data_IF_525160524809
#
_entry.id   IF_525160524809
#
_cell.length_a   1.000
_cell.length_b   1.000
_cell.length_c   1.000
_cell.angle_alpha   90.00
_cell.angle_beta   90.00
_cell.angle_gamma   90.00
#
_symmetry.space_group_name_H-M   'P 1'
#
loop_
_entity.id
_entity.type
_entity.pdbx_description
1 polymer ?
#
# COMPACT_ATOMS: atom_id res chain seq x y z
N UNK A 1 33.52 15.91 -21.28
CA UNK A 1 32.67 14.49 -21.52
C UNK A 1 31.23 14.63 -21.62
N UNK A 2 31.06 13.61 -22.57
CA UNK A 2 29.79 13.74 -23.92
C UNK A 2 28.17 13.58 -23.09
N UNK A 3 27.42 14.92 -23.58
CA UNK A 3 26.02 15.34 -22.64
C UNK A 3 25.46 14.27 -22.96
N UNK A 4 25.43 12.83 -23.76
CA UNK A 4 25.19 11.72 -24.09
C UNK A 4 25.06 10.86 -22.52
N UNK A 5 26.70 11.22 -21.97
CA UNK A 5 26.86 10.30 -20.60
C UNK A 5 26.15 10.93 -19.54
N UNK A 6 25.92 12.45 -19.40
CA UNK A 6 24.86 13.50 -18.49
C UNK A 6 23.77 12.75 -18.26
N UNK A 7 22.99 12.67 -19.70
CA UNK A 7 21.35 12.32 -19.84
C UNK A 7 21.60 10.64 -19.21
N UNK A 8 22.43 9.86 -20.01
CA UNK A 8 22.33 8.74 -19.05
C UNK A 8 22.42 8.57 -17.42
N UNK A 9 23.19 9.47 -16.95
CA UNK A 9 23.37 9.38 -15.33
C UNK A 9 22.11 10.08 -15.19
N UNK A 10 21.08 10.77 -15.71
CA UNK A 10 20.14 11.75 -15.55
C UNK A 10 19.00 10.75 -15.32
N UNK A 11 19.07 9.88 -16.12
CA UNK A 11 18.06 8.99 -16.72
C UNK A 11 18.54 7.55 -15.41
N UNK A 12 19.25 7.12 -15.21
CA UNK A 12 19.43 5.93 -14.10
C UNK A 12 19.09 6.76 -12.54
N UNK A 13 19.57 8.09 -12.76
CA UNK A 13 18.90 8.52 -11.22
C UNK A 13 17.95 9.11 -11.09
N UNK A 14 16.63 9.16 -12.49
CA UNK A 14 15.26 9.68 -12.51
C UNK A 14 14.63 8.04 -11.99
N UNK A 15 15.28 7.23 -13.16
CA UNK A 15 14.74 5.63 -12.65
C UNK A 15 14.74 5.02 -11.69
N UNK A 16 15.71 5.34 -11.03
CA UNK A 16 16.56 4.83 -9.68
C UNK A 16 15.62 5.69 -8.82
N UNK A 17 15.19 6.76 -8.65
CA UNK A 17 14.06 7.24 -7.62
C UNK A 17 12.59 6.79 -8.00
N UNK A 18 12.05 6.40 -9.28
CA UNK A 18 10.56 6.28 -9.82
C UNK A 18 10.87 4.73 -9.21
N UNK A 19 11.76 3.79 -9.23
CA UNK A 19 12.02 2.78 -8.91
C UNK A 19 11.91 2.45 -7.56
N UNK A 20 12.53 3.51 -6.69
CA UNK A 20 12.37 3.66 -4.93
C UNK A 20 11.15 4.62 -4.81
N UNK A 21 10.23 5.35 -5.42
CA UNK A 21 9.00 5.29 -5.30
C UNK A 21 8.50 4.18 -5.36
N UNK A 22 8.17 3.51 -6.38
CA UNK A 22 7.94 1.85 -6.61
C UNK A 22 7.95 1.03 -5.65
N UNK A 23 9.70 0.41 -5.21
CA UNK A 23 9.52 0.15 -4.39
C UNK A 23 9.77 0.49 -2.61
N UNK A 24 9.35 2.00 -3.11
CA UNK A 24 8.63 2.95 -2.11
C UNK A 24 7.27 2.95 -1.34
N UNK A 25 7.97 2.45 -0.72
CA UNK A 25 7.00 2.63 0.57
C UNK A 25 5.31 1.97 0.75
N UNK A 26 5.67 0.08 0.51
CA UNK A 26 4.75 -0.30 1.93
C UNK A 26 4.48 0.15 2.91
N UNK A 27 5.53 1.42 3.57
CA UNK A 27 4.67 1.58 5.16
C UNK A 27 4.02 2.82 4.76
N UNK A 28 3.42 2.78 3.47
CA UNK A 28 2.15 3.81 3.61
C UNK A 28 0.81 2.40 4.25
N UNK A 29 1.13 1.10 3.97
CA UNK A 29 0.45 0.69 4.22
C UNK A 29 0.29 -0.37 5.50
N UNK A 30 1.77 -0.29 6.09
CA UNK A 30 2.42 -0.70 7.18
C UNK A 30 1.88 0.78 8.33
N UNK A 31 2.23 1.99 8.47
CA UNK A 31 1.45 2.83 9.08
C UNK A 31 0.03 3.14 8.75
N UNK A 32 -0.57 3.02 7.68
CA UNK A 32 -2.18 3.02 7.55
C UNK A 32 -2.74 2.13 8.57
N UNK A 33 -1.94 0.81 8.77
CA UNK A 33 -2.56 0.23 9.71
C UNK A 33 -2.01 0.40 10.97
N UNK A 34 -1.21 1.11 11.40
CA UNK A 34 -0.15 1.38 12.70
C UNK A 34 -0.95 1.63 13.50
N UNK A 35 -1.87 3.63 12.37
CA UNK A 35 -2.38 4.64 13.18
C UNK A 35 -4.04 3.92 13.70
N UNK A 36 -4.28 3.51 13.07
CA UNK A 36 -5.86 2.79 13.45
C UNK A 36 -5.09 1.96 14.71
N UNK A 37 -4.38 1.24 14.93
CA UNK A 37 -3.92 0.29 16.39
C UNK A 37 -3.93 1.27 17.19
N UNK A 38 -2.91 2.20 17.26
CA UNK A 38 -2.56 3.21 17.81
C UNK A 38 -3.88 4.27 18.65
N UNK A 39 -4.42 4.60 17.48
CA UNK A 39 -5.87 4.97 18.24
C UNK A 39 -7.00 4.10 19.09
N UNK A 40 -7.13 2.73 18.58
CA UNK A 40 -7.88 1.84 19.21
C UNK A 40 -6.81 1.52 20.41
N UNK A 41 -5.08 1.56 21.02
CA UNK A 41 -4.72 1.51 21.84
C UNK A 41 -4.99 2.86 22.61
N UNK A 42 -4.68 4.01 22.61
CA UNK A 42 -5.34 5.27 23.13
C UNK A 42 -6.69 5.21 23.73
N UNK A 43 -7.60 4.63 23.03
CA UNK A 43 -9.01 4.31 22.91
C UNK A 43 -9.28 3.84 24.29
N UNK A 44 -8.53 2.58 24.86
CA UNK A 44 -7.96 1.94 25.67
C UNK A 44 -7.98 2.26 27.05
N UNK A 45 -6.69 2.97 26.47
CA UNK A 45 -6.37 3.72 27.75
C UNK A 45 -6.64 5.02 28.29
N UNK A 46 -7.67 5.33 27.23
CA UNK A 46 -8.61 6.51 27.65
C UNK A 46 -10.06 5.99 28.31
N UNK A 47 -10.53 4.75 27.63
CA UNK A 47 -11.54 4.02 28.82
C UNK A 47 -11.16 3.75 30.19
N UNK A 48 -9.79 3.53 30.49
CA UNK A 48 -9.32 2.86 31.73
C UNK A 48 -9.38 4.25 32.70
N UNK A 49 -8.98 5.63 32.08
CA UNK A 49 -8.91 6.43 33.21
C UNK A 49 -10.06 7.48 33.39
N UNK A 50 -11.03 6.47 32.96
CA UNK A 50 -12.60 7.13 32.90
C UNK A 50 -13.03 8.01 32.08
N UNK A 51 -12.18 8.55 31.56
CA UNK A 51 -12.67 9.18 30.21
C UNK A 51 -13.39 8.72 29.20
N UNK A 52 -14.52 7.39 29.30
CA UNK A 52 -15.33 6.78 28.59
C UNK A 52 -15.86 7.70 27.28
N UNK A 53 -15.82 8.69 27.11
CA UNK A 53 -16.60 9.52 25.94
C UNK A 53 -15.21 9.56 25.34
N UNK A 54 -14.05 9.78 25.53
CA UNK A 54 -13.17 10.18 24.50
C UNK A 54 -12.59 8.83 24.63
N UNK A 55 -12.42 8.06 25.48
CA UNK A 55 -11.92 6.08 24.83
C UNK A 55 -12.58 5.36 24.33
N UNK A 56 -14.10 5.57 23.99
CA UNK A 56 -14.87 5.30 23.17
C UNK A 56 -14.93 5.87 21.70
N UNK A 57 -14.90 7.51 21.88
CA UNK A 57 -14.43 7.51 20.06
C UNK A 57 -13.40 7.09 19.66
N UNK A 58 -12.30 7.33 20.15
CA UNK A 58 -11.24 7.02 19.73
C UNK A 58 -11.26 5.39 19.35
N UNK A 59 -11.86 4.40 20.05
CA UNK A 59 -11.47 2.67 19.98
C UNK A 59 -12.62 2.99 18.22
N UNK A 60 -13.83 3.14 17.96
CA UNK A 60 -14.52 3.40 17.15
C UNK A 60 -14.27 3.91 15.67
N UNK A 61 -13.36 5.58 16.06
CA UNK A 61 -12.76 5.57 14.93
C UNK A 61 -11.30 4.94 14.41
N UNK A 62 -10.77 4.65 15.34
CA UNK A 62 -9.45 3.73 15.18
C UNK A 62 -10.12 2.13 14.22
N UNK A 63 -11.55 1.52 14.92
CA UNK A 63 -11.83 0.81 14.46
C UNK A 63 -12.85 0.76 12.99
N UNK A 64 -13.18 1.69 12.77
CA UNK A 64 -13.92 2.12 11.65
C UNK A 64 -12.78 2.20 10.04
N UNK A 65 -11.93 3.02 10.91
CA UNK A 65 -10.03 2.78 9.93
C UNK A 65 -10.15 1.85 9.61
N UNK A 66 -9.92 0.85 10.52
CA UNK A 66 -9.24 -0.53 9.97
C UNK A 66 -10.31 -1.45 9.15
N UNK A 67 -12.07 -0.98 9.20
CA UNK A 67 -12.53 -1.81 8.53
C UNK A 67 -12.56 -1.06 7.23
N UNK A 68 -12.52 0.09 6.57
CA UNK A 68 -12.42 0.50 5.55
C UNK A 68 -10.61 0.15 4.95
N UNK A 69 -10.43 -0.32 6.02
CA UNK A 69 -8.75 -1.05 5.08
C UNK A 69 -9.05 -2.71 4.42
N UNK A 70 -10.05 -2.96 4.55
CA UNK A 70 -10.59 -4.48 4.79
C UNK A 70 -10.74 -4.50 3.00
N UNK A 71 -11.68 -2.88 2.85
CA UNK A 71 -12.00 -3.22 0.99
C UNK A 71 -10.94 -3.12 0.32
N UNK A 72 -9.72 -2.41 0.74
CA UNK A 72 -8.21 -2.45 0.21
C UNK A 72 -8.00 -4.17 -0.29
N UNK A 73 -8.17 -4.65 0.48
CA UNK A 73 -7.66 -6.17 0.44
C UNK A 73 -8.27 -7.06 -1.18
N UNK A 74 -9.90 -6.75 -0.81
CA UNK A 74 -10.64 -6.84 -1.83
C UNK A 74 -9.76 -6.71 -3.45
N UNK A 75 -9.59 -5.73 -3.63
CA UNK A 75 -9.58 -4.72 -4.64
C UNK A 75 -8.04 -4.65 -4.91
N UNK A 76 -7.35 -5.34 -3.87
CA UNK A 76 -5.61 -5.62 -4.15
C UNK A 76 -5.60 -7.28 -4.79
N UNK A 77 -6.78 -8.18 -4.40
CA UNK A 77 -6.70 -9.35 -4.87
C UNK A 77 -7.65 -9.49 -6.09
N UNK A 78 -8.21 -8.21 -6.38
CA UNK A 78 -8.47 -7.83 -7.88
C UNK A 78 -7.51 -7.68 -8.96
N UNK A 79 -6.80 -6.81 -8.37
CA UNK A 79 -5.99 -6.41 -9.34
C UNK A 79 -4.43 -7.76 -9.78
N UNK A 80 -4.39 -8.42 -8.46
CA UNK A 80 -3.30 -9.77 -8.86
C UNK A 80 -4.17 -10.79 -9.90
N UNK A 81 -5.39 -10.25 -9.86
CA UNK A 81 -6.30 -11.26 -10.64
C UNK A 81 -6.44 -10.96 -12.21
N UNK A 82 -6.43 -9.76 -12.44
CA UNK A 82 -6.16 -8.77 -13.51
C UNK A 82 -4.98 -9.30 -14.05
N UNK A 83 -3.55 -9.52 -13.32
CA UNK A 83 -2.14 -9.07 -14.13
C UNK A 83 -1.89 -10.51 -14.41
N UNK A 84 -2.62 -11.45 -13.01
CA UNK A 84 -2.41 -13.43 -13.65
C UNK A 84 -3.38 -13.44 -15.17
N UNK A 85 -4.43 -12.95 -15.30
CA UNK A 85 -5.18 -12.85 -16.44
C UNK A 85 -4.54 -12.40 -17.33
N UNK A 86 -4.03 -11.27 -17.59
CA UNK A 86 -3.40 -10.71 -18.31
C UNK A 86 -2.22 -11.08 -18.84
N UNK A 87 -1.27 -11.67 -17.70
CA UNK A 87 -0.23 -12.47 -18.69
C UNK A 87 -0.36 -13.96 -19.03
N UNK A 88 -1.82 -14.09 -19.00
CA UNK A 88 -2.08 -15.67 -19.51
C UNK A 88 -2.83 -15.43 -20.55
N UNK A 89 -3.03 -14.52 -21.18
CA UNK A 89 -3.40 -14.25 -22.51
C UNK A 89 -2.11 -14.12 -23.88
N UNK A 90 -0.76 -13.44 -22.84
CA UNK A 90 0.06 -13.46 -23.76
C UNK A 90 1.36 -14.80 -23.52
N UNK A 91 1.04 -15.39 -22.66
CA UNK A 91 1.62 -16.91 -22.49
C UNK A 91 0.71 -18.22 -23.42
N UNK A 92 -0.47 -17.53 -24.09
CA UNK A 92 -1.94 -18.57 -24.99
C UNK A 92 -0.80 -18.59 -26.50
N UNK A 93 -0.30 -17.05 -26.44
CA UNK A 93 -0.10 -16.96 -27.79
C UNK A 93 1.17 -17.51 -28.57
N UNK A 94 1.93 -17.79 -27.70
CA UNK A 94 3.44 -18.57 -28.53
C UNK A 94 3.13 -20.11 -28.61
N UNK A 95 2.30 -20.57 -27.81
CA UNK A 95 1.70 -22.02 -28.33
C UNK A 95 0.55 -22.29 -29.73
N UNK A 96 0.57 -21.16 -30.40
CA UNK A 96 -0.18 -21.65 -31.60
C UNK A 96 1.13 -21.65 -32.52
N UNK A 97 1.78 -21.03 -32.67
CA UNK A 97 2.90 -21.09 -33.80
C UNK A 97 3.94 -21.93 -34.30
N UNK A 98 3.40 -23.69 -34.28
CA UNK A 98 4.09 -24.55 -34.56
C UNK A 98 2.72 -25.26 -35.41
#
# INVERSE_FOLDING_TARGET
MNGKSALGVLLVIVGGIAVLNFVGVHFGAIFGFLLPFILIGFGIVGWMNNKKWIGGILTVVGGMMLLGKFGGFIMLLLAIGLIVVGVSFFKKDKRRAY
#
